data_IF_236308265027
#
_entry.id   IF_236308265027
#
_cell.length_a   1.000
_cell.length_b   1.000
_cell.length_c   1.000
_cell.angle_alpha   90.00
_cell.angle_beta   90.00
_cell.angle_gamma   90.00
#
_symmetry.space_group_name_H-M   'P 1'
#
loop_
_entity.id
_entity.type
_entity.pdbx_description
1 polymer ?
#
# COMPACT_ATOMS: atom_id res chain seq x y z
N UNK A 1 6.64 13.11 16.63
CA UNK A 1 5.34 12.28 15.91
C UNK A 1 5.65 12.81 14.67
N UNK A 2 5.63 12.18 13.73
CA UNK A 2 5.79 12.18 12.09
C UNK A 2 4.58 12.54 11.41
N UNK A 3 4.77 14.00 10.75
CA UNK A 3 3.48 14.39 10.55
C UNK A 3 3.84 14.34 8.83
N UNK A 4 2.41 14.46 7.89
CA UNK A 4 2.40 14.25 7.09
C UNK A 4 1.44 15.44 6.13
N UNK A 5 1.94 15.81 5.07
CA UNK A 5 2.05 17.13 4.43
C UNK A 5 1.52 16.78 2.88
N UNK A 6 0.91 17.29 1.98
CA UNK A 6 -0.14 16.71 0.83
C UNK A 6 1.20 17.58 0.56
N UNK A 7 2.41 17.45 -0.55
CA UNK A 7 2.73 18.08 -1.22
C UNK A 7 2.83 17.70 -2.87
N UNK A 8 1.91 17.98 -3.96
CA UNK A 8 2.42 17.66 -4.91
C UNK A 8 1.73 15.78 -5.66
N UNK A 9 1.14 15.88 -7.54
CA UNK A 9 -0.17 14.98 -7.66
C UNK A 9 0.59 13.67 -7.67
N UNK A 10 2.21 13.26 -7.17
CA UNK A 10 2.64 12.12 -7.38
C UNK A 10 3.69 11.29 -6.19
N UNK A 11 3.45 12.65 -5.02
CA UNK A 11 4.32 11.74 -3.98
C UNK A 11 3.83 11.96 -2.90
N UNK A 12 3.95 10.91 -1.80
CA UNK A 12 3.53 10.65 -0.54
C UNK A 12 5.65 11.72 0.18
N UNK A 13 4.88 12.81 1.08
CA UNK A 13 5.97 13.55 2.08
C UNK A 13 5.57 12.77 3.09
N UNK A 14 6.95 12.41 3.81
CA UNK A 14 6.64 11.66 5.02
C UNK A 14 7.84 12.52 5.79
N UNK A 15 7.27 13.37 6.67
CA UNK A 15 7.57 14.30 7.47
C UNK A 15 7.91 13.59 8.78
N UNK A 16 9.59 13.72 9.22
CA UNK A 16 9.30 13.45 10.69
C UNK A 16 10.45 14.66 11.36
N UNK A 17 10.44 14.69 12.27
CA UNK A 17 11.04 15.75 13.34
C UNK A 17 12.24 16.88 12.64
N UNK A 18 12.81 15.40 12.32
CA UNK A 18 14.41 15.66 11.89
C UNK A 18 15.36 15.84 10.42
N UNK A 19 14.22 15.01 9.43
CA UNK A 19 14.22 14.56 8.46
C UNK A 19 12.72 14.64 7.25
N UNK A 20 12.99 15.43 5.97
CA UNK A 20 11.40 14.60 5.28
C UNK A 20 12.28 14.08 4.15
N UNK A 21 11.49 12.91 4.29
CA UNK A 21 11.72 11.67 2.70
C UNK A 21 10.40 11.96 2.24
N UNK A 22 10.89 11.61 0.81
CA UNK A 22 9.93 12.26 -0.25
C UNK A 22 9.71 10.44 -0.59
N UNK A 23 8.40 10.00 -0.99
CA UNK A 23 8.11 8.36 -1.49
C UNK A 23 7.30 8.48 -2.67
N UNK A 24 8.02 8.34 -3.60
CA UNK A 24 7.70 8.03 -4.97
C UNK A 24 6.55 6.89 -5.24
N UNK A 25 5.04 7.24 -5.50
CA UNK A 25 3.57 6.58 -5.30
C UNK A 25 4.02 5.14 -6.30
N UNK A 26 4.97 5.62 -7.16
CA UNK A 26 5.00 4.77 -8.52
C UNK A 26 6.07 3.38 -8.20
N UNK A 27 6.70 3.72 -6.70
CA UNK A 27 7.98 2.95 -6.35
C UNK A 27 7.06 1.79 -5.28
N UNK A 28 5.70 2.55 -5.08
CA UNK A 28 5.41 1.97 -3.37
C UNK A 28 4.53 0.45 -4.29
N UNK A 29 4.53 -0.44 -3.45
CA UNK A 29 4.36 -1.75 -4.20
C UNK A 29 2.98 -2.22 -3.06
N UNK A 30 2.65 -2.16 -1.99
CA UNK A 30 1.86 -1.66 -0.88
C UNK A 30 2.18 -1.37 0.69
N UNK A 31 1.10 -1.25 0.96
CA UNK A 31 0.69 -0.56 2.72
C UNK A 31 0.72 -1.85 3.04
N UNK A 32 1.17 -1.97 4.22
CA UNK A 32 0.24 -2.73 5.83
C UNK A 32 0.11 -2.02 6.86
N UNK A 33 -1.26 -2.40 7.08
CA UNK A 33 -1.85 -1.85 8.17
C UNK A 33 -1.38 -2.53 9.20
N UNK A 34 -1.19 -1.69 11.01
CA UNK A 34 -1.08 -2.12 11.87
C UNK A 34 -1.33 -1.49 13.59
N UNK A 35 -3.17 -1.41 13.15
CA UNK A 35 -3.30 -0.42 13.94
C UNK A 35 -3.50 0.86 14.07
N UNK A 36 -1.85 1.67 15.01
CA UNK A 36 -2.54 3.49 14.26
C UNK A 36 -0.74 3.16 13.48
N UNK A 37 -0.40 2.02 13.16
CA UNK A 37 1.28 2.37 12.29
C UNK A 37 0.66 1.63 10.90
N UNK A 38 1.10 2.13 9.97
CA UNK A 38 1.21 1.62 8.38
C UNK A 38 2.50 1.77 7.94
N UNK A 39 3.02 0.45 7.18
CA UNK A 39 4.17 -0.06 6.86
C UNK A 39 4.18 0.24 5.16
N UNK A 40 4.95 0.88 4.50
CA UNK A 40 4.87 1.12 3.00
C UNK A 40 6.19 0.43 2.62
N UNK A 41 5.47 -0.70 1.49
CA UNK A 41 6.88 -1.59 1.00
C UNK A 41 7.11 -1.25 -0.30
N UNK A 42 8.25 -0.85 -0.56
CA UNK A 42 8.52 -0.26 -2.02
C UNK A 42 9.30 -1.74 -2.86
N UNK A 43 9.39 -1.23 -4.23
CA UNK A 43 10.10 -1.77 -5.09
C UNK A 43 11.11 -2.80 -4.76
N UNK A 44 12.00 -1.75 -4.54
CA UNK A 44 13.42 -1.70 -3.82
C UNK A 44 14.24 -2.40 -2.64
N UNK A 45 12.31 -3.35 -2.49
CA UNK A 45 12.76 -4.26 -0.78
C UNK A 45 12.67 -3.45 0.01
N UNK A 46 12.87 -2.13 0.26
CA UNK A 46 12.81 -1.29 1.23
C UNK A 46 11.18 -1.13 1.90
N UNK A 47 11.61 -0.68 3.65
CA UNK A 47 10.06 -0.49 3.80
C UNK A 47 10.18 0.58 4.74
N UNK A 48 9.09 1.46 5.14
CA UNK A 48 8.88 2.86 5.66
C UNK A 48 7.68 2.71 6.88
N UNK A 49 7.42 2.75 8.06
CA UNK A 49 6.79 2.30 9.13
C UNK A 49 6.02 4.15 9.44
N UNK A 50 5.17 4.15 9.26
CA UNK A 50 4.70 5.81 9.71
C UNK A 50 3.69 5.40 10.71
N UNK A 51 3.12 6.58 11.89
CA UNK A 51 2.69 6.82 12.78
C UNK A 51 1.08 7.06 12.40
N UNK A 52 0.47 6.46 11.38
CA UNK A 52 -0.75 6.51 10.81
C UNK A 52 -1.77 5.58 10.51
N UNK A 53 -2.79 5.34 10.60
CA UNK A 53 -3.63 4.10 9.80
C UNK A 53 -3.35 4.19 8.80
N UNK A 54 -3.76 2.86 7.97
CA UNK A 54 -3.59 3.40 6.74
C UNK A 54 -4.57 3.68 6.04
N UNK A 55 -6.33 3.84 7.04
CA UNK A 55 -7.75 4.92 6.70
C UNK A 55 -7.14 6.14 6.75
N UNK A 56 -5.71 6.97 6.71
CA UNK A 56 -5.59 8.03 6.85
C UNK A 56 -4.82 8.52 5.43
N UNK A 57 -4.42 7.77 4.80
CA UNK A 57 -3.97 7.29 3.20
C UNK A 57 -4.98 7.13 2.49
N UNK A 58 -5.95 6.34 2.51
CA UNK A 58 -6.97 5.68 1.48
C UNK A 58 -7.38 6.52 0.61
N UNK A 59 -7.93 8.02 1.27
CA UNK A 59 -8.46 8.55 -0.10
C UNK A 59 -7.97 9.10 -0.86
N UNK A 60 -6.07 9.57 -0.30
CA UNK A 60 -4.90 10.06 -1.51
C UNK A 60 -4.39 8.81 -2.28
N UNK A 61 -4.20 7.82 -1.85
CA UNK A 61 -3.76 6.71 -2.26
C UNK A 61 -4.75 5.91 -3.42
N UNK A 62 -6.24 6.34 -3.12
CA UNK A 62 -7.52 5.84 -4.59
C UNK A 62 -7.62 6.55 -5.30
N UNK A 63 -7.10 7.79 -5.10
CA UNK A 63 -6.73 8.93 -6.48
C UNK A 63 -5.67 8.80 -7.37
N UNK A 64 -5.21 7.56 -6.69
CA UNK A 64 -3.83 7.45 -7.34
C UNK A 64 -3.83 5.51 -8.21
N UNK A 65 -5.65 5.43 -7.97
CA UNK A 65 -5.46 4.00 -8.36
C UNK A 65 -4.73 2.70 -7.27
N UNK A 66 -4.32 2.96 -6.05
CA UNK A 66 -4.16 1.70 -4.97
C UNK A 66 -5.49 1.32 -4.74
N UNK A 67 -5.19 -0.24 -4.57
CA UNK A 67 -7.10 -0.70 -4.31
C UNK A 67 -6.59 -1.10 -2.36
N UNK A 68 -7.52 -0.89 -1.79
CA UNK A 68 -7.98 -1.02 -0.15
C UNK A 68 -7.99 -2.54 -0.39
N UNK A 69 -7.67 -3.74 -0.66
CA UNK A 69 -7.98 -4.62 -0.43
C UNK A 69 -8.61 -5.53 0.36
N UNK A 70 -8.10 -5.23 1.91
CA UNK A 70 -8.28 -5.72 3.44
C UNK A 70 -8.31 -4.35 4.04
N UNK A 71 -8.58 -5.13 5.73
CA UNK A 71 -8.86 -3.48 7.02
C UNK A 71 -7.51 -3.36 7.10
N UNK A 72 -6.26 -4.53 6.72
CA UNK A 72 -4.81 -3.95 7.06
C UNK A 72 -4.21 -3.94 5.40
N UNK A 73 -4.52 -4.03 4.66
CA UNK A 73 -3.86 -4.57 3.14
C UNK A 73 -4.65 -3.07 1.82
N UNK A 74 -3.35 -2.26 1.51
CA UNK A 74 -3.49 -1.58 0.19
C UNK A 74 -2.73 -1.75 -0.32
N UNK A 75 -2.78 -2.42 -2.05
CA UNK A 75 -1.87 -2.32 -2.49
C UNK A 75 -1.54 -1.95 -3.68
N UNK A 76 -0.80 -1.39 -4.39
CA UNK A 76 -0.47 -0.65 -5.80
C UNK A 76 -0.94 -2.05 -7.25
N UNK A 77 -2.09 -2.27 -7.73
CA UNK A 77 -1.95 -2.72 -8.55
C UNK A 77 -1.39 -3.31 -10.15
N UNK A 78 -0.26 -2.14 -10.25
CA UNK A 78 0.75 -2.23 -11.39
C UNK A 78 1.69 -3.28 -10.52
N UNK A 79 2.01 -3.85 -9.34
CA UNK A 79 2.81 -4.63 -9.09
C UNK A 79 2.29 -5.55 -8.42
N UNK A 80 1.29 -6.07 -8.98
CA UNK A 80 0.20 -7.61 -8.55
C UNK A 80 0.98 -8.79 -9.93
N UNK A 81 1.51 -9.64 -9.10
CA UNK A 81 2.70 -10.34 -10.29
C UNK A 81 1.20 -11.53 -10.50
N UNK A 82 0.46 -11.79 -9.05
CA UNK A 82 -0.59 -12.58 -9.57
C UNK A 82 -1.26 -13.00 -8.21
N UNK A 83 -2.47 -13.96 -8.44
CA UNK A 83 -3.48 -14.15 -7.28
C UNK A 83 -3.61 -15.37 -6.73
N UNK A 84 -3.36 -15.70 -5.49
CA UNK A 84 -3.39 -17.82 -5.01
C UNK A 84 -5.28 -17.07 -4.56
N UNK A 85 -5.81 -18.09 -5.28
CA UNK A 85 -7.53 -17.91 -5.23
C UNK A 85 -7.46 -18.73 -3.49
N UNK A 86 -7.01 -19.94 -3.12
CA UNK A 86 -7.03 -21.11 -2.26
C UNK A 86 -6.59 -19.74 -0.71
N UNK A 87 -5.55 -19.51 -0.98
CA UNK A 87 -5.36 -18.25 0.03
C UNK A 87 -5.96 -16.74 0.32
N UNK A 88 -6.66 -16.49 -0.37
CA UNK A 88 -6.87 -15.30 -1.14
C UNK A 88 -5.97 -14.14 -1.39
N UNK A 89 -4.90 -14.45 -1.54
CA UNK A 89 -3.51 -13.73 -1.50
C UNK A 89 -3.35 -12.90 -2.93
N UNK A 90 -3.03 -11.44 -3.44
CA UNK A 90 -2.45 -11.06 -3.91
C UNK A 90 -0.76 -11.49 -3.77
N UNK A 91 -0.03 -11.61 -4.86
CA UNK A 91 1.16 -11.94 -4.97
C UNK A 91 2.01 -10.87 -5.95
N UNK A 92 2.80 -9.69 -4.77
CA UNK A 92 3.30 -8.54 -5.68
C UNK A 92 4.59 -8.76 -6.42
N UNK A 93 5.23 -7.74 -6.66
CA UNK A 93 6.38 -7.96 -7.49
C UNK A 93 7.45 -8.22 -6.69
N UNK A 94 7.96 -7.22 -5.21
CA UNK A 94 8.45 -7.70 -4.64
C UNK A 94 8.57 -9.07 -4.22
N UNK A 95 7.62 -9.62 -3.84
CA UNK A 95 7.40 -10.98 -3.13
C UNK A 95 6.52 -11.03 -2.05
N UNK A 96 6.07 -9.93 -1.54
CA UNK A 96 5.20 -9.68 -0.71
C UNK A 96 3.78 -10.51 -0.62
N UNK A 97 2.97 -10.49 0.31
CA UNK A 97 1.74 -10.66 0.19
C UNK A 97 0.86 -10.20 0.60
N UNK A 98 -0.65 -9.84 0.13
CA UNK A 98 -1.81 -8.91 0.61
C UNK A 98 -2.73 -9.85 0.81
N UNK A 99 -3.14 -10.38 1.84
CA UNK A 99 -4.71 -11.14 2.11
C UNK A 99 -5.92 -9.95 1.49
N UNK A 100 -6.83 -10.40 0.76
CA UNK A 100 -7.83 -10.16 0.40
C UNK A 100 -9.39 -10.57 1.55
N UNK A 101 -9.46 -9.37 1.32
CA UNK A 101 -10.88 -9.77 2.88
C UNK A 101 -12.11 -10.47 1.91
N UNK A 102 -12.95 -11.42 2.66
CA UNK A 102 -13.90 -12.32 1.71
C UNK A 102 -14.66 -11.02 0.68
N UNK A 103 -15.57 -10.21 1.42
CA UNK A 103 -16.00 -9.20 0.77
C UNK A 103 -15.64 -8.56 -0.64
N UNK A 104 -14.17 -8.62 -0.59
CA UNK A 104 -13.69 -7.90 -1.58
C UNK A 104 -13.02 -8.82 -2.83
N UNK A 105 -13.10 -10.14 -2.75
CA UNK A 105 -12.75 -11.51 -3.06
C UNK A 105 -12.56 -11.11 -4.71
N UNK A 106 -13.56 -10.55 -5.27
CA UNK A 106 -14.12 -10.43 -6.64
C UNK A 106 -12.75 -9.26 -7.54
N UNK A 107 -12.23 -8.85 -6.44
CA UNK A 107 -10.57 -7.63 -6.87
C UNK A 107 -9.65 -8.81 -7.27
N UNK A 108 -9.37 -9.50 -6.67
CA UNK A 108 -8.32 -10.94 -6.38
C UNK A 108 -8.78 -11.76 -8.20
N UNK A 109 -10.05 -12.16 -8.20
CA UNK A 109 -10.59 -12.61 -9.87
C UNK A 109 -10.14 -11.76 -11.01
N UNK A 110 -9.65 -11.00 -10.97
CA UNK A 110 -9.59 -9.98 -12.23
C UNK A 110 -8.04 -10.18 -12.32
N UNK A 111 -7.47 -10.69 -11.58
CA UNK A 111 -5.70 -11.30 -11.80
C UNK A 111 -5.53 -12.83 -11.90
N UNK A 112 -6.85 -13.69 -12.47
CA UNK A 112 -6.49 -14.54 -13.01
C UNK A 112 -6.24 -14.71 -14.15
N UNK A 113 -5.38 -15.06 -14.92
CA UNK A 113 -5.60 -15.69 -16.26
C UNK A 113 -6.18 -16.58 -16.89
#
# INVERSE_FOLDING_TARGET
MKTYQQKGNNALLIINHRTSKKVILKNVVLLKGNINYTTIYMDNNTKKVIAHPIKFFEAHLETHGFLRVHQTFMVNPNHIKGYNQESRELIMSNGEQAIISRRKEHIGRKFIA
#
